data_IF_987488009404
#
_entry.id   IF_987488009404
#
_cell.length_a   1.000
_cell.length_b   1.000
_cell.length_c   1.000
_cell.angle_alpha   90.00
_cell.angle_beta   90.00
_cell.angle_gamma   90.00
#
_symmetry.space_group_name_H-M   'P 1'
#
loop_
_entity.id
_entity.type
_entity.pdbx_description
1 polymer ?
#
# COMPACT_ATOMS: atom_id res chain seq x y z
N UNK A 1 -0.13 -6.19 14.02
CA UNK A 1 -0.99 -4.94 13.52
C UNK A 1 -0.84 -5.06 11.65
N UNK A 2 -2.08 -4.95 11.06
CA UNK A 2 -1.43 -5.23 9.54
C UNK A 2 -1.50 -3.89 8.68
N UNK A 3 -0.70 -4.28 7.95
CA UNK A 3 0.13 -2.70 7.02
C UNK A 3 -0.82 -2.97 5.45
N UNK A 4 -0.87 -1.95 4.93
CA UNK A 4 -1.52 -2.33 3.33
C UNK A 4 -0.58 -0.97 2.68
N UNK A 5 -0.02 -1.73 1.41
CA UNK A 5 0.88 -1.04 1.03
C UNK A 5 0.65 -0.85 -0.57
N UNK A 6 0.18 0.30 -0.98
CA UNK A 6 0.23 0.64 -2.10
C UNK A 6 1.00 1.12 -3.54
N UNK A 7 1.51 0.45 -3.82
CA UNK A 7 2.66 0.51 -4.97
C UNK A 7 3.62 0.19 -4.14
N UNK A 8 4.10 -1.00 -5.24
CA UNK A 8 5.75 -1.52 -4.34
C UNK A 8 6.82 -1.41 -5.30
N UNK A 9 6.90 0.26 -5.59
CA UNK A 9 7.81 0.70 -6.34
C UNK A 9 9.07 0.88 -4.89
N UNK A 10 9.80 1.89 -5.50
CA UNK A 10 11.28 1.75 -4.77
C UNK A 10 11.01 1.82 -3.20
N UNK A 11 10.20 2.87 -2.85
CA UNK A 11 9.87 2.97 -1.34
C UNK A 11 8.52 2.45 -1.22
N UNK A 12 8.03 1.67 -1.48
CA UNK A 12 6.29 0.86 -1.16
C UNK A 12 6.93 -0.89 -0.94
N UNK A 13 8.04 -0.63 -1.81
CA UNK A 13 8.86 -2.09 -1.76
C UNK A 13 9.14 -2.00 -0.22
N UNK A 14 10.11 -0.71 -0.25
CA UNK A 14 11.11 -0.49 0.95
C UNK A 14 10.20 -0.72 2.42
N UNK A 15 9.33 -0.32 2.46
CA UNK A 15 7.73 0.08 3.57
C UNK A 15 7.49 -1.84 3.87
N UNK A 16 7.22 -2.18 2.65
CA UNK A 16 6.41 -3.45 2.89
C UNK A 16 8.11 -4.30 3.64
N UNK A 17 9.08 -3.93 3.48
CA UNK A 17 9.85 -5.02 3.84
C UNK A 17 10.22 -4.88 5.28
N UNK A 18 10.24 -3.50 5.99
CA UNK A 18 10.50 -3.24 6.76
C UNK A 18 9.51 -3.80 8.28
N UNK A 19 7.92 -3.30 7.58
CA UNK A 19 6.28 -3.84 8.18
C UNK A 19 6.87 -5.70 8.67
N UNK A 20 7.22 -5.96 7.38
CA UNK A 20 7.34 -7.59 7.40
C UNK A 20 8.97 -8.10 8.43
N UNK A 21 9.76 -7.41 8.31
CA UNK A 21 10.98 -7.48 9.19
C UNK A 21 10.35 -7.21 10.84
N UNK A 22 9.54 -6.30 10.96
CA UNK A 22 8.90 -5.70 12.22
C UNK A 22 7.88 -7.07 12.65
N UNK A 23 7.56 -8.13 12.14
CA UNK A 23 6.11 -8.88 12.28
C UNK A 23 4.95 -8.87 12.08
N UNK A 24 5.28 -7.74 11.29
CA UNK A 24 3.38 -7.19 10.67
C UNK A 24 2.81 -7.99 9.86
N UNK A 25 1.84 -7.78 9.71
CA UNK A 25 1.17 -8.56 7.93
C UNK A 25 0.99 -7.43 7.31
N UNK A 26 1.69 -8.19 6.42
CA UNK A 26 1.79 -7.16 4.87
C UNK A 26 0.88 -7.30 3.89
N UNK A 27 -0.19 -6.85 3.18
CA UNK A 27 -0.93 -6.47 2.41
C UNK A 27 -0.42 -6.10 1.10
N UNK A 28 -0.50 -6.19 -0.13
CA UNK A 28 0.28 -5.07 -0.97
C UNK A 28 -0.68 -5.16 -2.14
N UNK A 29 -0.62 -3.79 -3.03
CA UNK A 29 -1.48 -4.00 -4.34
C UNK A 29 -0.78 -3.15 -5.56
N UNK A 30 -0.23 -4.01 -6.77
CA UNK A 30 -0.07 -2.91 -7.86
C UNK A 30 -0.08 -3.35 -8.93
N UNK A 31 0.00 -2.43 -9.75
CA UNK A 31 -0.96 -2.42 -11.11
C UNK A 31 -0.07 -3.41 -11.87
N UNK A 32 1.23 -3.19 -11.36
CA UNK A 32 2.13 -4.42 -12.50
C UNK A 32 2.42 -5.85 -11.62
N UNK A 33 1.34 -6.35 -11.93
CA UNK A 33 1.21 -7.88 -11.83
C UNK A 33 2.69 -8.85 -11.18
N UNK A 34 3.57 -8.54 -12.24
CA UNK A 34 4.71 -9.15 -12.23
C UNK A 34 5.78 -8.97 -10.55
N UNK A 35 5.28 -7.81 -10.47
CA UNK A 35 6.16 -6.86 -9.25
C UNK A 35 5.33 -7.90 -8.16
N UNK A 36 4.43 -7.78 -8.02
CA UNK A 36 3.46 -8.19 -7.20
C UNK A 36 3.73 -9.32 -6.81
N UNK A 37 3.37 -10.71 -7.80
CA UNK A 37 4.08 -11.60 -7.73
C UNK A 37 5.44 -11.87 -7.24
N UNK A 38 5.64 -10.89 -7.64
CA UNK A 38 7.51 -11.12 -7.18
C UNK A 38 7.36 -11.00 -5.39
N UNK A 39 6.63 -10.04 -5.25
CA UNK A 39 6.83 -9.33 -3.73
C UNK A 39 6.42 -11.02 -2.77
N UNK A 40 5.29 -11.44 -3.55
CA UNK A 40 4.54 -12.70 -2.56
C UNK A 40 5.77 -13.91 -2.33
N UNK A 41 6.05 -13.69 -3.80
CA UNK A 41 6.87 -15.24 -4.05
C UNK A 41 8.41 -14.87 -2.80
N UNK A 42 8.57 -14.13 -3.01
CA UNK A 42 10.00 -13.11 -1.66
C UNK A 42 9.49 -13.62 -0.29
N UNK A 43 8.38 -13.34 -0.20
CA UNK A 43 7.75 -13.73 1.57
C UNK A 43 7.81 -11.92 1.92
N UNK A 44 8.13 -11.28 1.24
CA UNK A 44 7.89 -9.73 1.60
C UNK A 44 6.48 -9.44 1.77
N UNK A 45 5.29 -9.56 1.19
CA UNK A 45 4.07 -9.75 1.37
C UNK A 45 3.12 -10.98 1.69
N UNK A 46 2.51 -11.10 2.45
CA UNK A 46 1.45 -11.79 3.27
C UNK A 46 0.29 -12.47 2.01
N UNK A 47 -0.05 -11.19 1.52
CA UNK A 47 -1.08 -11.25 0.65
C UNK A 47 -1.40 -10.01 -0.58
N UNK A 48 -2.55 -10.10 -1.30
CA UNK A 48 -2.86 -8.97 -2.04
C UNK A 48 -4.12 -8.18 -1.57
N UNK A 49 -4.06 -6.81 -1.37
CA UNK A 49 -4.69 -6.06 -0.60
C UNK A 49 -5.88 -5.75 -1.99
N UNK A 50 -6.97 -6.23 -1.23
CA UNK A 50 -8.30 -5.81 -1.94
C UNK A 50 -9.63 -5.04 -1.28
N UNK A 51 -10.35 -5.41 -2.19
CA UNK A 51 -11.32 -4.65 -1.09
C UNK A 51 -12.49 -5.51 0.13
N UNK A 52 -11.69 -6.89 0.49
CA UNK A 52 -12.19 -7.26 1.47
C UNK A 52 -10.79 -6.58 2.39
N UNK A 53 -9.62 -7.66 1.95
CA UNK A 53 -8.34 -7.18 2.71
C UNK A 53 -7.95 -5.91 3.43
N UNK A 54 -8.70 -4.66 2.56
CA UNK A 54 -8.22 -3.39 2.98
C UNK A 54 -9.15 -3.57 4.57
N UNK A 55 -10.34 -4.16 4.87
CA UNK A 55 -11.14 -3.74 6.03
C UNK A 55 -10.32 -3.60 7.19
N UNK A 56 -9.29 -4.95 7.00
CA UNK A 56 -8.60 -5.20 8.01
C UNK A 56 -6.93 -4.26 8.59
N UNK A 57 -6.96 -3.71 7.65
CA UNK A 57 -5.94 -2.62 7.71
C UNK A 57 -5.77 -1.73 8.83
N UNK A 58 -5.19 -1.82 9.95
CA UNK A 58 -4.35 -0.26 10.46
C UNK A 58 -3.86 0.68 9.80
N UNK A 59 -3.44 0.47 8.81
CA UNK A 59 -2.30 1.64 7.73
C UNK A 59 -2.55 1.18 6.72
N UNK A 60 -2.79 2.43 5.90
CA UNK A 60 -2.24 1.80 4.12
C UNK A 60 -1.96 2.81 3.90
N UNK A 61 -0.65 2.70 3.21
CA UNK A 61 0.65 3.47 2.86
C UNK A 61 0.32 3.70 1.41
N UNK A 62 0.05 4.39 0.68
CA UNK A 62 -0.12 4.67 -0.66
C UNK A 62 1.36 5.78 -1.01
N UNK A 63 1.75 4.44 -2.05
CA UNK A 63 3.40 4.72 -2.45
C UNK A 63 3.21 5.05 -3.92
N UNK A 64 2.25 6.08 -4.62
CA UNK A 64 2.12 5.82 -5.83
C UNK A 64 2.24 7.66 -6.34
N UNK A 65 2.39 7.91 -7.67
CA UNK A 65 2.27 8.54 -8.57
C UNK A 65 0.79 9.67 -7.98
N UNK A 66 0.85 10.99 -7.88
CA UNK A 66 -0.53 11.91 -7.81
C UNK A 66 -1.67 11.12 -7.93
N UNK A 67 -1.63 11.19 -9.49
CA UNK A 67 -2.75 10.89 -10.55
C UNK A 67 -3.49 9.65 -10.13
N UNK A 68 -2.79 8.60 -10.04
CA UNK A 68 -3.01 7.12 -9.50
C UNK A 68 -3.30 6.77 -7.65
N UNK A 69 -2.45 7.82 -7.20
CA UNK A 69 -3.16 8.02 -5.54
C UNK A 69 -4.83 8.26 -5.47
N UNK A 70 -5.08 9.51 -5.77
CA UNK A 70 -6.29 10.34 -5.91
C UNK A 70 -7.75 8.81 -6.76
N UNK A 71 -7.61 8.15 -7.97
CA UNK A 71 -8.08 7.23 -8.58
C UNK A 71 -7.83 6.30 -7.62
N UNK A 72 -7.15 5.61 -6.40
CA UNK A 72 -6.94 4.38 -5.74
C UNK A 72 -8.12 5.10 -4.79
N UNK A 73 -7.57 5.91 -4.07
CA UNK A 73 -8.36 5.93 -2.66
C UNK A 73 -10.24 6.33 -3.00
N UNK A 74 -10.00 7.17 -4.12
CA UNK A 74 -11.59 7.48 -4.85
C UNK A 74 -11.99 6.20 -4.49
N UNK A 75 -11.87 5.32 -5.60
CA UNK A 75 -12.29 3.84 -5.69
C UNK A 75 -12.04 3.03 -4.13
N UNK A 76 -11.32 3.32 -3.70
CA UNK A 76 -11.12 2.37 -1.92
C UNK A 76 -11.66 2.94 -0.95
N UNK A 77 -12.10 4.15 -0.89
CA UNK A 77 -12.23 5.15 0.30
C UNK A 77 -13.67 4.25 1.06
N UNK A 78 -14.44 3.95 0.34
CA UNK A 78 -15.63 2.69 1.51
C UNK A 78 -15.53 1.95 1.78
N UNK A 79 -14.17 1.28 1.44
CA UNK A 79 -13.50 -0.04 2.09
C UNK A 79 -12.78 0.11 2.70
N UNK A 80 -12.49 1.36 3.08
CA UNK A 80 -11.06 1.51 4.29
C UNK A 80 -12.01 2.03 5.59
N UNK A 81 -11.27 1.23 6.62
CA UNK A 81 -11.97 0.94 7.49
C UNK A 81 -11.30 2.86 8.59
N UNK A 82 -12.65 3.43 9.17
CA UNK A 82 -12.42 5.07 8.99
C UNK A 82 -10.93 5.56 10.06
N UNK A 83 -10.87 4.19 11.16
CA UNK A 83 -9.54 3.85 11.69
C UNK A 83 -8.76 4.05 11.53
N UNK A 84 -8.68 3.56 9.96
CA UNK A 84 -7.21 3.13 9.34
C UNK A 84 -6.83 4.48 9.36
N UNK A 85 -5.91 4.62 9.32
CA UNK A 85 -4.22 5.44 8.83
C UNK A 85 -3.70 5.71 7.62
N UNK A 86 -4.17 6.60 7.26
CA UNK A 86 -3.37 6.66 5.51
C UNK A 86 -2.73 7.47 5.42
N UNK A 87 -0.95 7.47 5.36
CA UNK A 87 -0.23 8.18 4.76
C UNK A 87 0.27 8.03 3.60
N UNK A 88 0.24 8.93 2.78
CA UNK A 88 0.54 9.69 1.71
C UNK A 88 2.10 9.68 1.06
N UNK A 89 2.59 8.67 0.20
CA UNK A 89 3.64 9.49 -0.11
C UNK A 89 4.52 9.26 -1.52
N UNK A 90 5.01 9.96 -2.20
CA UNK A 90 4.92 10.44 -3.38
C UNK A 90 6.55 10.13 -3.10
N UNK A 91 6.38 9.63 -4.91
CA UNK A 91 8.27 9.63 -5.27
C UNK A 91 8.74 10.68 -6.20
N UNK A 92 7.88 11.76 -5.71
CA UNK A 92 7.73 13.17 -6.62
C UNK A 92 7.28 14.11 -5.91
N UNK A 93 8.30 15.06 -5.32
CA UNK A 93 8.19 15.80 -4.58
C UNK A 93 7.85 17.52 -4.66
N UNK A 94 7.30 17.51 -5.79
CA UNK A 94 6.63 19.47 -6.44
C UNK A 94 5.19 19.06 -6.20
N UNK A 95 4.58 18.38 -5.00
CA UNK A 95 3.57 18.63 -5.30
C UNK A 95 2.69 20.09 -4.55
N UNK A 96 1.74 20.58 -4.92
CA UNK A 96 1.08 21.79 -4.90
C UNK A 96 0.37 21.41 -2.99
N UNK A 97 0.82 22.54 -2.41
CA UNK A 97 0.63 22.15 -0.78
C UNK A 97 -1.02 22.55 -0.58
N UNK A 98 -2.02 21.97 -0.82
CA UNK A 98 -3.47 22.55 -0.50
C UNK A 98 -4.09 21.12 -0.03
#
# INVERSE_FOLDING_TARGET
MTAGIVGLGLIGGSLAKAYHEAGEAVLAFDTDRSILDFAMMSGAVDGVLDEESIKRCDIVLIAVYPAACIEYFTRMADYINKDTVVPVSYTHLTLPTT
#
